data_IF_171015689837
#
_entry.id   IF_171015689837
#
_cell.length_a   1.000
_cell.length_b   1.000
_cell.length_c   1.000
_cell.angle_alpha   90.00
_cell.angle_beta   90.00
_cell.angle_gamma   90.00
#
_symmetry.space_group_name_H-M   'P 1'
#
loop_
_entity.id
_entity.type
_entity.pdbx_description
1 polymer ?
#
# COMPACT_ATOMS: atom_id res chain seq x y z
N UNK A 1 3.53 -14.93 12.89
CA UNK A 1 4.21 -14.05 12.46
C UNK A 1 3.75 -13.07 12.14
N UNK A 2 4.54 -11.92 12.28
CA UNK A 2 3.87 -10.47 11.97
C UNK A 2 4.30 -9.51 10.87
N UNK A 3 3.63 -9.12 9.91
CA UNK A 3 4.62 -8.28 8.92
C UNK A 3 3.98 -7.12 9.24
N UNK A 4 4.90 -6.09 9.09
CA UNK A 4 4.93 -4.56 9.79
C UNK A 4 5.62 -4.55 8.18
N UNK A 5 4.21 -3.06 7.94
CA UNK A 5 4.53 -2.04 6.98
C UNK A 5 4.51 -0.91 6.96
N UNK A 6 5.75 0.09 6.90
CA UNK A 6 5.89 1.33 7.11
C UNK A 6 5.62 1.82 5.63
N UNK A 7 5.09 3.01 6.20
CA UNK A 7 4.40 3.82 4.94
C UNK A 7 4.79 5.55 5.48
N UNK A 8 6.14 5.84 5.00
CA UNK A 8 6.56 7.12 4.80
C UNK A 8 6.69 7.92 3.82
N UNK A 9 5.61 8.87 4.23
CA UNK A 9 5.34 10.02 3.68
C UNK A 9 6.63 11.11 3.17
N UNK A 10 7.22 11.33 4.94
CA UNK A 10 8.53 12.33 4.98
C UNK A 10 9.27 11.90 5.54
N UNK A 11 10.49 12.62 5.99
CA UNK A 11 11.22 11.94 7.08
C UNK A 11 10.83 12.37 8.57
N UNK A 12 10.01 12.95 8.89
CA UNK A 12 8.79 13.12 9.90
C UNK A 12 7.32 12.21 9.67
N UNK A 13 6.85 11.79 8.70
CA UNK A 13 5.70 11.36 8.36
C UNK A 13 6.32 9.69 8.26
N UNK A 14 6.18 9.09 9.09
CA UNK A 14 6.04 7.58 8.96
C UNK A 14 4.96 6.92 9.62
N UNK A 15 3.73 6.01 8.91
CA UNK A 15 3.21 4.91 9.86
C UNK A 15 3.45 3.63 9.34
N UNK A 16 3.95 3.22 10.57
CA UNK A 16 4.41 1.91 10.78
C UNK A 16 2.44 0.96 10.68
N UNK A 17 2.05 0.00 10.39
CA UNK A 17 0.88 -0.83 10.47
C UNK A 17 1.47 -2.11 10.66
N UNK A 18 1.12 -3.04 11.74
CA UNK A 18 1.54 -3.95 12.25
C UNK A 18 0.30 -5.15 11.92
N UNK A 19 0.89 -6.25 10.79
CA UNK A 19 -0.25 -6.60 10.46
C UNK A 19 0.13 -8.36 10.95
N UNK A 20 -0.91 -9.18 11.30
CA UNK A 20 -1.28 -10.17 11.73
C UNK A 20 -0.62 -11.36 10.52
N UNK A 21 -0.09 -12.40 10.21
CA UNK A 21 -0.10 -13.29 9.07
C UNK A 21 -0.76 -13.86 8.27
N UNK A 22 -1.95 -14.17 9.67
CA UNK A 22 -2.93 -14.86 8.58
C UNK A 22 -3.77 -13.63 8.37
N UNK A 23 -3.91 -12.29 8.35
CA UNK A 23 -4.21 -11.11 7.59
C UNK A 23 -4.19 -11.39 6.45
N UNK A 24 -2.41 -11.69 6.11
CA UNK A 24 -1.86 -10.88 5.02
C UNK A 24 -2.05 -12.59 4.06
N UNK A 25 -1.92 -13.80 4.89
CA UNK A 25 -2.23 -14.80 4.38
C UNK A 25 -3.48 -15.36 3.68
N UNK A 26 -4.76 -14.85 4.26
CA UNK A 26 -6.17 -14.75 3.46
C UNK A 26 -6.14 -13.96 1.99
N UNK A 27 -5.50 -12.47 1.87
CA UNK A 27 -5.19 -11.77 0.62
C UNK A 27 -4.70 -12.34 -0.34
N UNK A 28 -4.81 -13.04 -1.36
CA UNK A 28 -4.27 -13.54 -2.39
C UNK A 28 -4.05 -12.32 -3.19
N UNK A 29 -2.75 -12.49 -3.48
CA UNK A 29 -2.01 -10.85 -3.94
C UNK A 29 -2.73 -10.71 -5.53
N UNK A 30 -3.82 -11.10 -5.98
CA UNK A 30 -4.23 -11.06 -7.04
C UNK A 30 -5.92 -10.07 -6.78
N UNK A 31 -6.23 -10.85 -5.53
CA UNK A 31 -7.30 -9.83 -4.90
C UNK A 31 -6.55 -8.27 -4.59
N UNK A 32 -5.23 -8.40 -3.92
CA UNK A 32 -4.73 -6.98 -3.50
C UNK A 32 -4.53 -5.99 -4.74
N UNK A 33 -3.98 -6.98 -5.61
CA UNK A 33 -3.88 -6.02 -6.82
C UNK A 33 -5.28 -5.29 -7.27
N UNK A 34 -6.37 -6.14 -7.54
CA UNK A 34 -7.88 -5.53 -7.58
C UNK A 34 -8.27 -4.78 -6.96
N UNK A 35 -8.16 -4.65 -5.35
CA UNK A 35 -8.51 -3.59 -4.45
C UNK A 35 -8.10 -2.50 -4.51
N UNK A 36 -6.63 -2.64 -4.88
CA UNK A 36 -5.79 -1.32 -5.11
C UNK A 36 -5.97 -0.67 -6.32
N UNK A 37 -6.31 -1.35 -7.37
CA UNK A 37 -7.12 -0.54 -8.06
C UNK A 37 -8.41 -0.14 -8.23
N UNK A 38 -9.22 -0.93 -7.57
CA UNK A 38 -10.38 -0.30 -7.29
C UNK A 38 -10.66 0.89 -6.35
N UNK A 39 -9.46 0.50 -5.44
CA UNK A 39 -9.21 1.86 -4.19
C UNK A 39 -8.79 3.68 -5.34
N UNK A 40 -8.17 3.29 -6.45
CA UNK A 40 -7.32 4.27 -7.37
C UNK A 40 -8.91 4.87 -7.82
N UNK A 41 -9.48 4.21 -8.67
CA UNK A 41 -10.85 4.41 -9.65
C UNK A 41 -11.58 5.10 -8.64
N UNK A 42 -12.03 4.64 -7.09
CA UNK A 42 -13.16 5.33 -6.34
C UNK A 42 -12.06 6.31 -5.69
N UNK A 43 -10.98 6.59 -5.65
CA UNK A 43 -10.49 8.09 -5.11
C UNK A 43 -10.43 9.09 -6.92
N UNK A 44 -10.50 8.31 -7.71
CA UNK A 44 -10.93 9.54 -8.93
C UNK A 44 -8.92 9.72 -9.50
N UNK A 45 -8.05 8.51 -8.60
CA UNK A 45 -6.73 8.79 -8.63
C UNK A 45 -6.45 8.53 -10.53
N UNK A 46 -5.34 9.25 -10.81
CA UNK A 46 -4.65 9.26 -12.34
C UNK A 46 -3.79 8.00 -11.76
N UNK A 47 -4.67 6.78 -12.69
CA UNK A 47 -3.59 5.20 -12.56
C UNK A 47 -2.12 5.86 -13.59
N UNK A 48 -1.47 5.38 -12.77
CA UNK A 48 0.14 6.02 -13.52
C UNK A 48 0.11 5.50 -14.99
N UNK A 49 0.09 6.12 -15.87
CA UNK A 49 0.33 6.68 -16.99
C UNK A 49 1.74 5.91 -17.57
N UNK A 50 1.52 5.43 -17.43
CA UNK A 50 3.13 4.09 -17.82
C UNK A 50 2.45 2.77 -18.63
N UNK A 51 2.72 3.11 -20.06
CA UNK A 51 1.94 2.09 -21.15
C UNK A 51 2.91 0.83 -21.22
N UNK A 52 2.97 -0.08 -20.19
CA UNK A 52 3.68 -1.20 -19.74
C UNK A 52 3.69 -2.17 -18.22
N UNK A 53 2.94 -3.08 -18.31
CA UNK A 53 3.13 -4.05 -17.19
C UNK A 53 2.83 -2.68 -15.55
N UNK A 54 2.19 -2.47 -15.12
CA UNK A 54 1.81 -1.76 -13.96
C UNK A 54 1.85 -2.89 -12.90
N UNK A 55 2.94 -3.00 -12.11
CA UNK A 55 3.25 -3.34 -10.88
C UNK A 55 2.33 -2.84 -9.71
N UNK A 56 1.86 -4.00 -8.79
CA UNK A 56 0.88 -3.60 -7.82
C UNK A 56 1.35 -2.88 -6.83
N UNK A 57 3.04 -3.01 -6.82
CA UNK A 57 3.51 -1.54 -6.04
C UNK A 57 3.53 -0.53 -6.52
N UNK A 58 3.38 -0.34 -7.88
CA UNK A 58 3.22 1.28 -8.41
C UNK A 58 2.13 1.62 -8.43
N UNK A 59 1.07 0.96 -8.27
CA UNK A 59 -0.45 1.02 -7.97
C UNK A 59 -0.61 1.78 -6.26
N UNK A 60 -0.05 0.98 -5.42
CA UNK A 60 0.02 0.94 -4.23
C UNK A 60 0.80 2.40 -3.67
N UNK A 61 2.00 2.69 -4.69
CA UNK A 61 2.93 4.03 -4.45
C UNK A 61 1.59 5.60 -4.67
N UNK A 62 1.57 5.25 -5.77
CA UNK A 62 0.00 6.26 -6.84
C UNK A 62 -1.04 6.45 -6.07
N UNK A 63 -1.77 4.61 -5.75
CA UNK A 63 -2.98 5.55 -4.27
C UNK A 63 -2.41 6.07 -3.45
N UNK A 64 -1.28 5.60 -2.76
CA UNK A 64 -0.78 6.27 -1.02
C UNK A 64 -0.57 7.79 -1.32
N UNK A 65 0.01 8.74 -2.66
CA UNK A 65 0.35 9.35 -3.15
C UNK A 65 -0.94 10.16 -3.26
N UNK A 66 -2.07 9.67 -3.83
CA UNK A 66 -3.90 10.15 -3.94
C UNK A 66 -4.43 10.33 -2.37
N UNK A 67 -4.34 9.13 -1.72
CA UNK A 67 -4.95 8.65 -0.45
C UNK A 67 -4.34 10.25 -0.11
N UNK A 68 -3.18 10.44 0.15
CA UNK A 68 -2.77 11.24 1.30
C UNK A 68 -2.36 10.67 2.45
N UNK A 69 -1.34 11.97 3.09
CA UNK A 69 -1.38 11.01 4.30
C UNK A 69 -2.49 11.15 5.38
N UNK A 70 -3.11 11.75 5.25
CA UNK A 70 -4.77 11.67 6.70
C UNK A 70 -5.37 10.73 6.17
N UNK A 71 -5.69 9.31 4.87
CA UNK A 71 -6.23 8.42 5.24
C UNK A 71 -4.93 7.41 5.95
N UNK A 72 -3.76 7.82 6.28
CA UNK A 72 -3.08 7.24 6.99
C UNK A 72 -2.89 7.88 8.39
N UNK A 73 -3.16 8.97 8.72
CA UNK A 73 -3.30 9.17 9.94
C UNK A 73 -4.30 9.31 10.66
N UNK A 74 -5.71 9.01 9.84
CA UNK A 74 -6.75 8.66 10.35
C UNK A 74 -6.61 6.96 11.49
N UNK A 75 -5.44 5.93 10.58
CA UNK A 75 -5.16 5.08 11.01
C UNK A 75 -6.43 4.14 11.05
N UNK A 76 -7.39 4.40 9.78
CA UNK A 76 -8.83 3.55 9.81
C UNK A 76 -8.57 2.03 9.06
N UNK A 77 -9.66 1.35 8.64
CA UNK A 77 -9.28 0.26 7.82
C UNK A 77 -9.09 0.02 7.03
N UNK A 78 -9.05 1.46 6.24
CA UNK A 78 -8.48 1.63 5.02
C UNK A 78 -7.01 1.38 4.96
N UNK A 79 -6.06 2.21 5.89
CA UNK A 79 -4.74 1.79 5.97
C UNK A 79 -4.40 0.63 6.45
N UNK A 80 -4.82 0.23 7.12
CA UNK A 80 -5.03 -1.69 7.22
C UNK A 80 -4.83 -2.49 5.94
N UNK A 81 -6.07 -2.39 4.82
CA UNK A 81 -6.18 -2.63 4.53
C UNK A 81 -4.90 -2.87 3.07
N UNK A 82 -5.12 -1.63 2.95
CA UNK A 82 -3.72 -1.20 2.25
C UNK A 82 -2.26 -1.99 2.74
N UNK A 83 -1.58 -1.49 3.58
CA UNK A 83 -0.83 -2.01 4.16
C UNK A 83 -1.03 -4.03 4.10
N UNK A 84 -1.74 -4.83 3.85
CA UNK A 84 -2.26 -5.99 3.78
C UNK A 84 -2.13 -6.45 2.60
N UNK A 85 -2.68 -5.52 1.54
CA UNK A 85 -2.45 -5.80 -0.02
C UNK A 85 -0.95 -5.41 -0.57
N UNK A 86 -0.36 -4.63 0.33
CA UNK A 86 1.07 -4.26 0.08
C UNK A 86 2.14 -5.53 0.82
N UNK A 87 1.63 -6.17 1.87
CA UNK A 87 1.98 -7.24 2.39
C UNK A 87 1.55 -8.60 1.81
N UNK A 88 0.87 -8.65 1.05
CA UNK A 88 0.30 -9.63 -0.01
C UNK A 88 1.33 -9.77 -1.46
N UNK A 89 1.99 -8.55 -2.07
CA UNK A 89 2.33 -8.59 -3.43
C UNK A 89 3.85 -8.81 -2.97
N UNK A 90 4.11 -8.54 -1.95
CA UNK A 90 5.30 -8.08 -1.15
C UNK A 90 5.90 -9.85 -0.58
N UNK A 91 5.08 -10.02 -0.14
CA UNK A 91 5.65 -11.48 0.63
C UNK A 91 6.56 -11.34 1.80
N UNK A 92 6.72 -10.02 1.80
CA UNK A 92 7.51 -9.78 2.90
C UNK A 92 7.16 -9.61 4.62
N UNK A 93 7.94 -10.24 5.34
CA UNK A 93 7.97 -9.58 7.01
C UNK A 93 8.06 -8.17 7.45
N UNK A 94 8.73 -7.65 6.55
CA UNK A 94 9.27 -6.06 6.23
C UNK A 94 9.13 -5.41 5.30
N UNK A 95 8.15 -4.27 5.07
CA UNK A 95 7.62 -3.83 4.00
C UNK A 95 7.95 -1.96 4.51
N UNK A 96 8.33 -1.35 3.83
CA UNK A 96 8.91 -0.08 3.70
C UNK A 96 8.52 0.87 2.22
N UNK A 97 7.12 1.38 2.67
CA UNK A 97 6.67 2.34 1.63
C UNK A 97 6.98 3.53 1.61
N UNK A 98 7.92 4.15 0.34
CA UNK A 98 8.53 5.37 0.37
C UNK A 98 7.93 6.34 -0.44
N UNK A 99 7.20 6.26 -0.40
CA UNK A 99 5.85 7.89 -1.30
C UNK A 99 7.22 8.85 -2.03
N UNK A 100 7.38 9.41 -0.98
CA UNK A 100 8.42 10.82 -1.16
C UNK A 100 9.95 10.32 -2.45
N UNK A 101 10.37 9.33 -2.08
CA UNK A 101 11.62 8.80 -3.24
C UNK A 101 10.81 7.73 -4.14
N UNK A 102 9.28 7.62 -4.31
CA UNK A 102 8.65 6.56 -4.82
C UNK A 102 9.22 5.31 -5.10
N UNK A 103 9.45 4.77 -3.76
CA UNK A 103 10.36 3.38 -3.60
C UNK A 103 9.89 2.43 -2.99
N UNK A 104 9.61 1.40 -3.36
CA UNK A 104 9.40 0.37 -2.06
C UNK A 104 10.90 -0.88 -1.78
N UNK A 105 10.96 -0.89 -0.54
CA UNK A 105 12.35 -1.59 -0.29
C UNK A 105 11.61 -2.78 0.70
#
# INVERSE_FOLDING_TARGET
>A
MSTTVTVRFAVDREYTFDLTDNAVATLEPDAARSWLAHQMDALECDMPNKMGKILAADIALALAHCAGESLFAEGGEWAQCYAQAVAAIFDRPVVLVDVEQNRIG
#
